data_IF_706499150611
#
_entry.id   IF_706499150611
#
_cell.length_a   1.000
_cell.length_b   1.000
_cell.length_c   1.000
_cell.angle_alpha   90.00
_cell.angle_beta   90.00
_cell.angle_gamma   90.00
#
_symmetry.space_group_name_H-M   'P 1'
#
loop_
_entity.id
_entity.type
_entity.pdbx_description
1 polymer ?
#
# COMPACT_ATOMS: atom_id res chain seq x y z
N UNK A 1 19.84 -4.09 -3.38
CA UNK A 1 19.10 -5.12 -4.06
C UNK A 1 17.84 -4.45 -4.72
N UNK A 2 18.70 -4.25 -6.00
CA UNK A 2 17.27 -3.18 -7.21
C UNK A 2 16.29 -4.28 -7.89
N UNK A 3 16.84 -5.45 -7.60
CA UNK A 3 16.67 -7.21 -8.41
C UNK A 3 15.12 -7.55 -8.14
N UNK A 4 14.83 -7.44 -6.70
CA UNK A 4 13.59 -7.80 -6.26
C UNK A 4 12.51 -6.32 -6.70
N UNK A 5 12.81 -5.19 -6.11
CA UNK A 5 11.73 -4.02 -6.95
C UNK A 5 11.70 -4.25 -8.64
N UNK A 6 12.41 -4.22 -9.43
CA UNK A 6 12.38 -4.58 -10.85
C UNK A 6 12.16 -5.37 -10.89
N UNK A 7 11.65 -6.30 -10.43
CA UNK A 7 11.07 -8.18 -10.65
C UNK A 7 9.70 -7.55 -10.10
N UNK A 8 9.36 -6.84 -9.11
CA UNK A 8 7.72 -6.45 -8.93
C UNK A 8 7.14 -5.43 -9.83
N UNK A 9 8.39 -4.54 -10.41
CA UNK A 9 7.53 -3.69 -11.30
C UNK A 9 7.19 -4.26 -12.69
N UNK A 10 8.05 -5.11 -12.90
CA UNK A 10 7.79 -5.80 -14.66
C UNK A 10 6.45 -6.69 -14.34
N UNK A 11 6.17 -7.71 -13.35
CA UNK A 11 5.64 -8.58 -13.09
C UNK A 11 3.72 -8.34 -12.78
N UNK A 12 4.04 -7.50 -11.75
CA UNK A 12 2.67 -6.88 -11.20
C UNK A 12 1.64 -7.29 -11.87
N UNK A 13 1.76 -6.17 -12.76
CA UNK A 13 0.84 -5.91 -14.43
C UNK A 13 0.15 -7.47 -14.88
N UNK A 14 1.44 -7.93 -15.12
CA UNK A 14 0.78 -9.55 -15.45
C UNK A 14 0.30 -10.32 -14.53
N UNK A 15 0.17 -9.94 -13.15
CA UNK A 15 -0.50 -11.19 -12.09
C UNK A 15 -1.86 -11.06 -12.56
N UNK A 16 -2.68 -11.54 -12.68
CA UNK A 16 -4.40 -11.93 -12.97
C UNK A 16 -4.40 -11.42 -11.54
N UNK A 17 -5.88 -10.66 -11.53
CA UNK A 17 -7.12 -10.43 -10.45
C UNK A 17 -7.12 -11.30 -9.73
N UNK A 18 -7.13 -11.24 -8.28
CA UNK A 18 -7.43 -12.23 -7.46
C UNK A 18 -6.16 -13.26 -6.96
N UNK A 19 -4.84 -13.06 -7.92
CA UNK A 19 -3.77 -13.52 -7.93
C UNK A 19 -3.17 -12.87 -6.26
N UNK A 20 -1.85 -13.54 -5.76
CA UNK A 20 -1.37 -13.63 -4.54
C UNK A 20 0.30 -13.37 -5.33
N UNK A 21 0.88 -12.22 -5.34
CA UNK A 21 2.66 -11.72 -5.51
C UNK A 21 3.49 -12.05 -4.13
N UNK A 22 3.91 -12.76 -3.77
CA UNK A 22 4.84 -13.33 -2.89
C UNK A 22 6.52 -13.12 -2.89
N UNK A 23 7.00 -12.62 -2.04
CA UNK A 23 8.45 -12.04 -1.91
C UNK A 23 9.17 -12.60 -0.94
N UNK A 24 9.97 -13.59 -1.03
CA UNK A 24 10.66 -14.47 0.13
C UNK A 24 12.21 -13.47 0.13
N UNK A 25 12.90 -13.99 1.84
CA UNK A 25 14.13 -13.59 1.80
C UNK A 25 14.67 -11.52 1.79
N UNK A 26 13.54 -11.41 2.65
CA UNK A 26 13.25 -9.89 2.97
C UNK A 26 14.39 -9.11 4.09
N UNK A 27 14.63 -10.01 4.47
CA UNK A 27 15.55 -10.05 5.74
C UNK A 27 17.33 -9.33 5.06
N UNK A 28 17.60 -10.09 4.07
CA UNK A 28 18.43 -9.52 2.89
C UNK A 28 18.65 -7.96 2.83
N UNK A 29 17.34 -7.23 2.69
CA UNK A 29 17.13 -5.82 2.73
C UNK A 29 18.05 -5.32 4.09
N UNK A 30 18.66 -5.97 4.94
CA UNK A 30 19.64 -5.42 6.28
C UNK A 30 20.77 -6.05 6.23
N UNK A 31 21.30 -6.29 5.21
CA UNK A 31 22.45 -7.30 5.04
C UNK A 31 23.39 -6.90 4.25
N UNK A 32 24.52 -6.35 4.75
CA UNK A 32 25.71 -5.09 3.72
C UNK A 32 26.04 -6.33 2.70
N UNK A 33 26.12 -7.21 3.11
CA UNK A 33 26.41 -8.55 1.52
C UNK A 33 25.87 -8.63 0.45
N UNK A 34 24.56 -8.26 0.38
CA UNK A 34 23.64 -8.05 -0.63
C UNK A 34 23.16 -6.52 -0.76
N UNK A 35 24.27 -5.66 -0.45
CA UNK A 35 23.91 -4.03 -1.04
C UNK A 35 22.83 -3.38 0.36
N UNK A 36 22.38 -4.15 1.21
CA UNK A 36 21.17 -3.68 2.04
C UNK A 36 21.83 -3.09 3.08
N UNK A 37 21.24 -2.44 4.09
CA UNK A 37 21.16 -1.83 5.48
C UNK A 37 20.17 -1.59 6.15
N UNK A 38 20.24 -1.17 8.11
CA UNK A 38 19.05 -1.03 8.58
C UNK A 38 18.57 0.26 8.04
N UNK A 39 17.46 0.79 7.32
CA UNK A 39 16.53 1.98 6.63
C UNK A 39 17.25 2.48 5.47
N UNK A 40 17.96 1.61 4.75
CA UNK A 40 18.95 2.38 3.72
C UNK A 40 17.77 2.46 2.63
N UNK A 41 17.57 3.34 2.33
CA UNK A 41 16.53 4.41 0.94
C UNK A 41 16.68 3.38 0.11
N UNK A 42 17.39 2.66 -0.37
CA UNK A 42 17.55 1.78 -2.07
C UNK A 42 17.29 0.23 -1.93
N UNK A 43 16.86 0.40 -0.33
CA UNK A 43 16.77 -1.48 -0.03
C UNK A 43 15.07 -1.48 -0.76
N UNK A 44 14.97 -2.97 -0.74
CA UNK A 44 13.65 -3.24 -1.44
C UNK A 44 12.56 -3.33 -0.17
N UNK A 45 13.08 -3.51 1.68
CA UNK A 45 12.41 -3.05 2.45
C UNK A 45 11.48 -1.25 2.60
N UNK A 46 12.74 -0.79 2.53
CA UNK A 46 12.03 0.47 2.09
C UNK A 46 11.47 0.81 1.52
N UNK A 47 11.67 0.49 0.18
CA UNK A 47 10.82 0.73 -1.00
C UNK A 47 9.16 -0.04 -0.68
N UNK A 48 9.09 -1.35 -0.34
CA UNK A 48 7.55 -1.89 0.18
C UNK A 48 7.28 -0.65 0.91
N UNK A 49 7.29 -0.28 1.67
CA UNK A 49 7.01 0.41 2.66
C UNK A 49 6.45 2.20 2.05
N UNK A 50 7.10 2.34 1.23
CA UNK A 50 6.18 3.50 0.31
C UNK A 50 5.10 2.74 -0.50
N UNK A 51 4.84 1.71 -0.64
CA UNK A 51 4.15 0.68 -1.40
C UNK A 51 2.68 0.73 -0.18
N UNK A 52 2.83 1.34 0.94
CA UNK A 52 2.01 1.39 2.20
C UNK A 52 1.09 2.53 2.38
N UNK A 53 1.65 3.92 1.57
CA UNK A 53 0.98 4.95 1.09
C UNK A 53 0.10 4.85 -0.27
N UNK A 54 0.83 4.64 -0.64
CA UNK A 54 -0.34 3.90 -1.81
C UNK A 54 -1.41 2.86 -1.79
N UNK A 55 -1.05 1.84 -1.03
CA UNK A 55 -2.42 1.02 -0.69
C UNK A 55 -3.58 2.26 -0.18
N UNK A 56 -2.93 3.21 0.85
CA UNK A 56 -4.13 4.36 1.23
C UNK A 56 -4.51 5.44 0.33
N UNK A 57 -4.16 5.60 -1.00
CA UNK A 57 -3.82 6.76 -1.98
C UNK A 57 -5.09 7.01 -2.01
N UNK A 58 -6.39 6.52 -1.79
CA UNK A 58 -7.74 7.13 -2.16
C UNK A 58 -7.67 7.93 -1.23
N UNK A 59 -7.06 7.89 0.00
CA UNK A 59 -7.37 8.69 1.15
C UNK A 59 -6.33 10.40 0.90
N UNK A 60 -5.96 10.48 -0.22
CA UNK A 60 -5.09 11.68 -0.56
C UNK A 60 -6.18 12.57 -0.25
N UNK A 61 -5.90 13.69 0.03
CA UNK A 61 -6.54 15.22 -0.20
C UNK A 61 -5.29 15.84 -1.34
N UNK A 62 -6.36 16.57 -2.23
CA UNK A 62 -5.74 17.71 -3.02
C UNK A 62 -4.62 18.56 -2.92
N UNK A 63 -3.47 18.42 -3.84
CA UNK A 63 -2.12 18.83 -3.60
C UNK A 63 -0.97 18.14 -2.14
N UNK A 64 -1.88 17.22 -1.91
CA UNK A 64 -1.02 16.21 -1.09
C UNK A 64 0.45 15.54 -1.97
N UNK A 65 0.40 15.47 -3.45
CA UNK A 65 1.02 14.91 -3.83
C UNK A 65 1.55 13.28 -3.81
N UNK A 66 0.00 12.73 -3.33
CA UNK A 66 -0.30 11.19 -2.98
C UNK A 66 -1.25 11.07 -4.02
N UNK A 67 -1.01 10.37 -5.30
CA UNK A 67 -1.75 10.18 -6.29
C UNK A 67 -2.20 8.47 -6.22
N UNK A 68 -3.72 8.32 -6.35
CA UNK A 68 -4.40 7.37 -6.95
C UNK A 68 -3.48 6.62 -8.23
N UNK A 69 -2.77 5.11 -8.29
CA UNK A 69 -2.23 4.56 -9.41
C UNK A 69 -2.84 3.50 -9.73
N UNK A 70 -1.89 2.47 -10.93
CA UNK A 70 -2.06 1.29 -10.67
C UNK A 70 -2.06 -0.09 -9.74
N UNK A 71 -1.30 0.88 -8.72
CA UNK A 71 -1.14 -0.13 -7.73
C UNK A 71 -1.95 0.04 -6.72
N UNK A 72 -2.69 1.08 -6.02
CA UNK A 72 -3.66 1.86 -5.45
C UNK A 72 -4.99 1.26 -6.17
N UNK A 73 -5.15 0.95 -7.45
CA UNK A 73 -6.54 0.23 -8.23
C UNK A 73 -6.58 -1.04 -8.48
N UNK A 74 -5.03 -1.96 -7.44
CA UNK A 74 -4.59 -3.10 -7.70
C UNK A 74 -4.27 -4.13 -6.41
N UNK A 75 -3.92 -3.39 -5.66
CA UNK A 75 -3.49 -4.11 -4.31
C UNK A 75 -5.16 -4.12 -3.54
N UNK A 76 -5.03 -5.26 -3.16
CA UNK A 76 -6.14 -5.31 -1.52
C UNK A 76 -5.35 -4.99 -0.28
N UNK A 77 -4.34 -6.07 -0.06
CA UNK A 77 -3.50 -5.58 1.29
C UNK A 77 -2.65 -6.71 0.98
N UNK A 78 -1.34 -5.99 1.80
CA UNK A 78 -0.23 -6.66 2.28
C UNK A 78 0.16 -7.22 3.52
N UNK A 79 0.75 -8.25 3.59
CA UNK A 79 0.80 -8.78 4.56
C UNK A 79 2.30 -8.99 5.12
N UNK A 80 3.04 -8.64 5.94
CA UNK A 80 4.40 -8.56 6.69
C UNK A 80 4.62 -9.93 7.46
N UNK A 81 5.54 -10.90 7.57
CA UNK A 81 5.89 -12.15 7.80
C UNK A 81 7.45 -11.31 8.45
N UNK A 82 7.86 -12.35 8.97
CA UNK A 82 9.21 -12.78 9.19
C UNK A 82 10.11 -13.43 7.62
N UNK A 83 10.89 -12.13 7.12
CA UNK A 83 11.77 -12.27 6.27
C UNK A 83 10.68 -12.51 4.83
N UNK A 84 9.08 -12.60 4.53
CA UNK A 84 8.48 -12.45 3.59
C UNK A 84 7.22 -11.25 3.69
N UNK A 85 6.94 -10.90 2.27
CA UNK A 85 5.94 -10.29 2.32
C UNK A 85 4.85 -10.58 1.21
N UNK A 86 3.84 -10.60 1.42
CA UNK A 86 2.60 -11.59 0.59
C UNK A 86 2.01 -10.45 0.03
N UNK A 87 1.45 -10.08 -1.19
CA UNK A 87 0.52 -8.80 -1.56
C UNK A 87 -0.59 -9.53 -2.28
N UNK A 88 -1.97 -9.36 -1.99
CA UNK A 88 -2.58 -9.35 -2.62
C UNK A 88 -3.42 -8.67 -4.22
N UNK A 89 -3.58 -9.14 -4.74
CA UNK A 89 -3.96 -8.56 -6.22
C UNK A 89 -5.30 -8.60 -6.14
N UNK A 90 -6.20 -7.48 -6.02
CA UNK A 90 -7.50 -7.85 -6.65
C UNK A 90 -7.84 -6.30 -7.24
N UNK A 91 -9.20 -6.19 -7.78
CA UNK A 91 -9.87 -4.96 -8.21
C UNK A 91 -10.27 -3.70 -7.47
N UNK A 92 -9.47 -3.01 -7.16
CA UNK A 92 -9.88 -1.89 -6.08
C UNK A 92 -10.69 -0.68 -6.59
N UNK A 93 -11.81 -0.29 -6.14
CA UNK A 93 -12.33 0.90 -6.35
C UNK A 93 -12.30 1.37 -4.64
N UNK A 94 -12.47 3.51 -4.92
CA UNK A 94 -12.47 4.43 -4.00
C UNK A 94 -13.20 3.39 -3.09
N UNK A 95 -13.05 3.55 -1.64
CA UNK A 95 -13.59 3.09 -0.67
C UNK A 95 -14.67 4.19 -0.18
N UNK A 96 -15.72 3.77 0.51
CA UNK A 96 -16.73 4.56 0.65
C UNK A 96 -16.97 5.01 2.40
N UNK A 97 -17.06 5.96 3.05
CA UNK A 97 -17.70 6.42 4.08
C UNK A 97 -19.49 6.09 4.29
N UNK A 98 -19.62 5.30 5.28
CA UNK A 98 -20.82 5.31 5.57
C UNK A 98 -21.52 5.29 7.10
N UNK A 99 -22.05 5.95 7.10
CA UNK A 99 -22.79 6.52 8.57
C UNK A 99 -23.44 5.83 9.29
N UNK A 100 -24.61 4.53 10.03
CA UNK A 100 -25.48 4.73 10.89
C UNK A 100 -25.78 5.07 12.19
N UNK A 101 -26.95 5.70 12.64
CA UNK A 101 -27.09 6.19 14.36
C UNK A 101 -27.07 7.40 14.46
N UNK A 102 -27.21 7.92 15.80
CA UNK A 102 -27.07 9.24 16.24
C UNK A 102 -25.31 9.15 16.81
N UNK A 103 -24.72 9.81 16.41
CA UNK A 103 -23.35 9.94 16.94
C UNK A 103 -23.34 10.76 18.57
N UNK A 104 -22.87 9.96 19.36
CA UNK A 104 -22.98 10.21 20.84
C UNK A 104 -21.83 11.43 21.30
N UNK A 105 -21.56 11.86 20.61
CA UNK A 105 -20.11 13.19 20.74
C UNK A 105 -20.46 14.36 19.42
N UNK A 106 -20.70 15.13 19.19
CA UNK A 106 -21.01 15.89 18.37
C UNK A 106 -20.17 16.10 17.75
N UNK A 107 -20.18 15.82 15.81
CA UNK A 107 -19.12 15.96 14.89
C UNK A 107 -18.57 17.24 14.69
N UNK A 108 -17.63 17.78 14.35
CA UNK A 108 -17.04 18.86 13.86
C UNK A 108 -18.18 18.82 12.45
N UNK A 109 -18.31 20.61 11.69
CA UNK A 109 -18.71 20.51 10.43
C UNK A 109 -17.80 19.73 9.22
N UNK A 110 -16.60 19.85 9.76
CA UNK A 110 -15.90 19.12 8.93
C UNK A 110 -15.85 17.89 8.68
N UNK A 111 -16.22 17.13 9.36
CA UNK A 111 -15.68 15.41 9.71
C UNK A 111 -17.62 14.93 9.91
N UNK A 112 -18.38 15.86 9.47
CA UNK A 112 -19.74 15.55 9.12
C UNK A 112 -19.92 15.45 8.10
N UNK A 113 -19.35 16.51 7.38
CA UNK A 113 -19.51 16.81 5.70
C UNK A 113 -18.66 15.33 5.03
N UNK A 114 -18.12 14.51 5.62
CA UNK A 114 -17.30 13.44 5.27
C UNK A 114 -18.31 12.16 5.27
N UNK A 115 -19.22 11.90 5.94
CA UNK A 115 -20.23 11.26 6.27
C UNK A 115 -21.57 11.97 4.88
N UNK A 116 -21.99 13.20 5.35
CA UNK A 116 -22.97 13.39 4.24
C UNK A 116 -22.48 13.42 2.61
N UNK A 117 -21.61 12.95 2.05
CA UNK A 117 -21.00 13.02 1.04
C UNK A 117 -21.18 11.51 0.23
N UNK A 118 -21.84 10.37 1.06
CA UNK A 118 -22.00 8.92 0.81
C UNK A 118 -23.33 8.56 0.32
#
# INVERSE_FOLDING_TARGET
MLQQATTFEELWGQLKIGGIYLIEDMHTSYWPAFGGAYKAPTNFMEYTKNLIDQLNAWYAVDGSGLVVNGFTRTAFAMHYYDSILVIEKRAMTAPHARMKGKPSFPLAPAEQAVYDRG
#
